data_IF_947757080247
#
_entry.id   IF_947757080247
#
_cell.length_a   1.000
_cell.length_b   1.000
_cell.length_c   1.000
_cell.angle_alpha   90.00
_cell.angle_beta   90.00
_cell.angle_gamma   90.00
#
_symmetry.space_group_name_H-M   'P 1'
#
loop_
_entity.id
_entity.type
_entity.pdbx_description
1 polymer ?
#
# COMPACT_ATOMS: atom_id res chain seq x y z
N UNK A 1 -9.18 -20.28 5.75
CA UNK A 1 -9.10 -18.95 4.57
C UNK A 1 -8.24 -17.93 5.07
N UNK A 2 -7.04 -17.50 3.77
CA UNK A 2 -6.69 -16.52 4.28
C UNK A 2 -6.61 -15.19 3.85
N UNK A 3 -6.47 -14.06 5.10
CA UNK A 3 -6.48 -12.76 4.41
C UNK A 3 -5.43 -12.18 4.06
N UNK A 4 -5.67 -10.96 3.52
CA UNK A 4 -4.22 -9.89 2.85
C UNK A 4 -4.80 -8.96 2.79
N UNK A 5 -3.59 -8.25 3.73
CA UNK A 5 -4.25 -6.49 4.19
C UNK A 5 -3.66 -5.75 3.09
N UNK A 6 -4.32 -4.82 2.10
CA UNK A 6 -3.37 -4.38 1.09
C UNK A 6 -4.03 -2.51 1.60
N UNK A 7 -2.70 -1.64 1.34
CA UNK A 7 -2.66 -0.48 1.85
C UNK A 7 -2.15 0.57 0.67
N UNK A 8 -1.43 -0.19 -0.08
CA UNK A 8 -0.92 0.55 -1.19
C UNK A 8 -1.54 0.25 -2.28
N UNK A 9 -0.49 -0.06 -3.37
CA UNK A 9 -0.28 -0.25 -4.77
C UNK A 9 -1.27 -1.47 -4.73
N UNK A 10 -0.85 -2.41 -4.00
CA UNK A 10 -1.80 -3.69 -3.55
C UNK A 10 -3.79 -3.56 -4.01
N UNK A 11 -3.80 -2.54 -3.30
CA UNK A 11 -5.40 -2.31 -3.86
C UNK A 11 -5.76 -1.80 -5.18
N UNK A 12 -6.54 -2.76 -5.78
CA UNK A 12 -6.99 -2.61 -7.39
C UNK A 12 -5.43 -3.42 -8.46
N UNK A 13 -4.44 -4.00 -7.30
CA UNK A 13 -3.49 -4.57 -8.00
C UNK A 13 -4.39 -6.15 -8.53
N UNK A 14 -3.83 -6.09 -10.07
CA UNK A 14 -4.70 -7.30 -10.80
C UNK A 14 -4.86 -8.88 -9.77
N UNK A 15 -3.33 -9.34 -9.21
CA UNK A 15 -2.70 -10.49 -8.71
C UNK A 15 -4.27 -10.96 -7.37
N UNK A 16 -5.15 -9.67 -6.80
CA UNK A 16 -5.56 -9.14 -6.01
C UNK A 16 -6.98 -9.49 -5.98
N UNK A 17 -7.16 -8.53 -7.05
CA UNK A 17 -8.40 -7.81 -7.78
C UNK A 17 -9.60 -9.02 -8.39
N UNK A 18 -9.13 -10.11 -8.31
CA UNK A 18 -10.12 -11.21 -8.18
C UNK A 18 -10.40 -11.71 -6.86
N UNK A 19 -10.28 -11.52 -5.95
CA UNK A 19 -10.72 -11.85 -4.89
C UNK A 19 -11.43 -10.91 -3.94
N UNK A 20 -12.94 -11.21 -3.35
CA UNK A 20 -13.76 -10.54 -2.29
C UNK A 20 -13.00 -9.49 -1.60
N UNK A 21 -12.83 -8.42 -1.80
CA UNK A 21 -12.12 -7.36 -0.64
C UNK A 21 -13.35 -6.28 0.01
N UNK A 22 -13.15 -5.83 1.43
CA UNK A 22 -13.63 -5.52 2.45
C UNK A 22 -13.02 -4.65 3.33
N UNK A 23 -13.12 -2.92 3.19
CA UNK A 23 -12.70 -1.97 3.64
C UNK A 23 -12.35 -2.49 5.26
N UNK A 24 -11.06 -2.80 5.82
CA UNK A 24 -10.49 -3.09 6.69
C UNK A 24 -9.89 -1.48 7.63
N UNK A 25 -9.59 -1.82 8.88
CA UNK A 25 -9.23 -0.98 9.76
C UNK A 25 -8.05 -1.63 10.54
N UNK A 26 -6.81 -1.76 10.22
CA UNK A 26 -5.59 -1.86 11.21
C UNK A 26 -5.51 -0.77 12.26
N UNK A 27 -5.47 -1.39 12.97
CA UNK A 27 -4.88 -0.25 14.40
C UNK A 27 -3.43 -0.90 14.64
N UNK A 28 -2.39 0.57 15.40
CA UNK A 28 -1.24 0.10 15.36
C UNK A 28 -0.17 0.95 14.36
N UNK A 29 -0.66 1.05 13.35
CA UNK A 29 0.42 1.25 11.78
C UNK A 29 -0.69 2.43 11.06
N UNK A 30 0.23 3.58 10.89
CA UNK A 30 -0.28 4.31 9.57
C UNK A 30 0.97 4.06 8.21
N UNK A 31 0.13 4.54 7.26
CA UNK A 31 0.83 5.25 6.28
C UNK A 31 1.87 6.33 6.41
N UNK A 32 2.97 5.70 5.73
CA UNK A 32 4.05 6.85 5.42
C UNK A 32 4.99 6.51 4.40
N UNK A 33 5.01 7.40 3.34
CA UNK A 33 6.37 7.06 2.24
C UNK A 33 7.53 6.65 2.63
N UNK A 34 7.76 5.20 3.36
CA UNK A 34 8.71 4.90 3.61
C UNK A 34 9.84 3.79 3.35
N UNK A 35 9.61 3.62 1.65
CA UNK A 35 10.27 2.61 1.01
C UNK A 35 10.64 3.50 -0.73
N UNK A 36 11.41 2.94 -1.55
CA UNK A 36 11.30 3.74 -3.02
C UNK A 36 11.40 2.68 -3.76
N UNK A 37 10.73 2.85 -5.08
CA UNK A 37 10.63 2.19 -6.26
C UNK A 37 11.61 2.34 -7.18
N UNK A 38 12.24 1.49 -7.25
CA UNK A 38 13.33 1.57 -8.40
C UNK A 38 13.09 0.74 -9.60
N UNK A 39 12.21 0.07 -10.29
CA UNK A 39 11.55 -0.57 -11.09
C UNK A 39 9.81 -0.28 -11.11
N UNK A 40 9.16 -0.29 -10.89
CA UNK A 40 7.84 -0.72 -11.37
C UNK A 40 7.05 0.98 -11.37
N UNK A 41 7.36 1.97 -10.32
CA UNK A 41 7.26 3.28 -10.50
C UNK A 41 8.32 4.52 -10.39
N UNK A 42 9.84 4.09 -10.44
CA UNK A 42 10.63 4.76 -10.69
C UNK A 42 11.76 4.33 -11.05
N UNK A 43 12.75 4.65 -11.35
CA UNK A 43 14.03 3.98 -11.53
C UNK A 43 15.33 4.26 -10.79
N UNK A 44 16.50 3.85 -10.81
CA UNK A 44 17.67 3.66 -10.19
C UNK A 44 17.98 4.78 -9.94
N UNK A 45 18.40 6.29 -10.86
CA UNK A 45 18.58 7.14 -11.04
C UNK A 45 17.34 8.28 -10.17
N UNK A 46 16.04 8.16 -10.47
CA UNK A 46 14.96 8.40 -10.29
C UNK A 46 14.03 7.46 -8.92
N UNK A 47 14.07 7.07 -7.75
CA UNK A 47 13.30 6.33 -7.40
C UNK A 47 12.28 6.61 -6.93
N UNK A 48 11.04 6.39 -7.07
CA UNK A 48 10.03 6.84 -6.67
C UNK A 48 9.28 6.52 -5.23
N UNK A 49 8.87 7.56 -4.28
CA UNK A 49 8.85 7.07 -3.02
C UNK A 49 7.35 6.31 -2.78
N UNK A 50 7.52 5.05 -2.27
CA UNK A 50 6.07 4.40 -2.26
C UNK A 50 5.56 4.08 -0.61
N UNK A 51 4.60 3.78 -0.29
CA UNK A 51 4.06 3.71 0.96
C UNK A 51 4.23 2.33 1.52
N UNK A 52 4.70 2.35 3.19
CA UNK A 52 4.65 1.35 3.99
C UNK A 52 4.03 1.79 5.07
N UNK A 53 4.00 1.04 6.00
CA UNK A 53 3.50 0.86 7.24
C UNK A 53 3.99 1.07 8.16
N UNK A 54 4.14 1.98 9.17
CA UNK A 54 4.85 2.39 10.13
C UNK A 54 3.90 2.23 11.30
N UNK A 55 4.79 2.13 12.93
CA UNK A 55 3.93 2.17 13.99
C UNK A 55 3.32 3.25 14.79
N UNK A 56 2.06 3.46 14.93
CA UNK A 56 1.64 4.76 15.39
C UNK A 56 0.17 4.71 14.53
N UNK A 57 -0.52 4.97 15.24
CA UNK A 57 -2.37 5.60 14.51
C UNK A 57 -2.93 3.91 14.31
N UNK A 58 -3.61 4.70 12.96
CA UNK A 58 -4.49 3.82 12.47
C UNK A 58 -4.24 3.85 10.86
N UNK A 59 -4.19 2.70 10.20
CA UNK A 59 -4.43 2.78 8.61
C UNK A 59 -5.94 1.85 7.74
N UNK A 60 -6.67 2.83 7.41
CA UNK A 60 -7.80 1.90 6.53
C UNK A 60 -7.04 1.57 5.12
N UNK A 61 -7.55 -0.04 4.88
CA UNK A 61 -7.45 0.06 3.93
C UNK A 61 -8.37 -1.11 3.55
N UNK A 62 -7.75 -2.29 2.51
CA UNK A 62 -8.56 -3.48 2.31
C UNK A 62 -8.40 -4.92 2.21
N UNK A 63 -9.08 -5.41 3.04
CA UNK A 63 -8.79 -6.87 3.72
C UNK A 63 -9.53 -7.87 2.14
N UNK A 64 -8.55 -8.48 1.40
CA UNK A 64 -8.68 -9.58 0.58
C UNK A 64 -8.91 -11.14 1.02
N UNK A 65 -10.32 -11.66 0.63
CA UNK A 65 -10.29 -13.01 1.28
C UNK A 65 -9.53 -13.78 0.30
N UNK A 66 -8.50 -14.77 0.33
CA UNK A 66 -8.00 -15.73 -0.27
C UNK A 66 -8.56 -17.16 0.01
N UNK A 67 -8.48 -17.96 -1.14
CA UNK A 67 -9.08 -19.05 -0.34
C UNK A 67 -7.92 -19.97 -0.26
N UNK A 68 -8.29 -21.11 0.22
CA UNK A 68 -7.38 -21.66 0.98
C UNK A 68 -5.94 -22.78 -0.47
N UNK A 69 -6.57 -22.90 -1.58
CA UNK A 69 -5.99 -23.54 -2.89
C UNK A 69 -5.12 -21.97 -3.48
N UNK A 70 -5.63 -21.34 -3.08
CA UNK A 70 -4.44 -20.55 -3.77
C UNK A 70 -3.62 -19.58 -2.63
N UNK A 71 -3.41 -19.65 -1.54
CA UNK A 71 -3.01 -19.58 -0.17
C UNK A 71 -1.17 -19.20 -0.17
N UNK A 72 -1.13 -20.33 -0.79
CA UNK A 72 0.47 -20.84 -1.09
C UNK A 72 1.02 -20.08 -1.88
N UNK A 73 0.28 -19.98 -3.21
CA UNK A 73 1.05 -19.24 -4.27
C UNK A 73 0.78 -17.90 -4.27
N UNK A 74 -0.46 -17.17 -3.94
CA UNK A 74 -0.54 -15.06 -3.34
C UNK A 74 1.15 -15.10 -2.74
N UNK A 75 1.29 -16.24 -1.45
CA UNK A 75 2.12 -15.53 -0.20
C UNK A 75 3.52 -15.93 -0.61
N UNK A 76 3.99 -16.40 -1.12
CA UNK A 76 4.89 -16.54 -2.29
C UNK A 76 5.15 -15.05 -3.56
N UNK A 77 4.09 -15.07 -4.60
CA UNK A 77 4.48 -14.04 -5.14
C UNK A 77 4.45 -12.44 -4.36
N UNK A 78 3.36 -12.54 -3.00
CA UNK A 78 3.56 -11.24 -2.46
C UNK A 78 4.93 -10.81 -1.52
N UNK A 79 5.47 -12.09 -1.06
CA UNK A 79 6.65 -12.83 -0.07
C UNK A 79 8.33 -11.95 -1.32
N UNK A 80 8.31 -12.44 -2.52
CA UNK A 80 8.99 -11.83 -3.33
C UNK A 80 9.17 -10.45 -3.25
N UNK A 81 7.65 -10.25 -3.96
CA UNK A 81 7.60 -8.49 -4.41
C UNK A 81 7.94 -7.75 -2.95
N UNK A 82 7.92 -8.21 -1.99
CA UNK A 82 7.97 -7.15 -0.79
C UNK A 82 9.42 -7.13 -0.11
N UNK A 83 9.85 -8.16 -0.17
CA UNK A 83 11.23 -8.38 0.42
C UNK A 83 11.73 -7.90 -0.45
N UNK A 84 11.68 -7.37 -1.72
CA UNK A 84 12.54 -6.05 -2.12
C UNK A 84 12.53 -5.12 -1.82
N UNK A 85 11.77 -4.68 -1.40
CA UNK A 85 11.38 -3.25 -0.84
C UNK A 85 11.27 -3.64 1.07
N UNK A 86 12.62 -4.44 1.49
CA UNK A 86 12.70 -4.31 2.66
C UNK A 86 11.32 -4.54 4.08
N UNK A 87 10.34 -5.18 3.42
CA UNK A 87 9.15 -4.89 4.48
C UNK A 87 9.03 -6.45 5.18
N UNK A 88 8.46 -6.45 6.41
CA UNK A 88 8.31 -7.41 6.53
C UNK A 88 6.86 -7.84 6.89
N UNK A 89 6.74 -9.48 6.79
CA UNK A 89 5.32 -9.64 6.79
C UNK A 89 5.20 -9.84 8.55
N UNK A 90 4.18 -9.52 8.70
CA UNK A 90 3.42 -10.28 9.95
C UNK A 90 2.13 -10.41 10.05
N UNK A 91 1.38 -10.91 10.74
CA UNK A 91 0.14 -11.13 11.15
C UNK A 91 -0.22 -10.64 11.95
N UNK A 92 -1.63 -9.48 12.13
CA UNK A 92 -2.69 -8.99 12.65
C UNK A 92 -3.86 -9.42 12.71
N UNK A 93 -4.49 -8.96 13.71
CA UNK A 93 -5.76 -8.92 13.77
C UNK A 93 -6.95 -7.49 12.58
N UNK A 94 -7.38 -6.93 12.00
CA UNK A 94 -7.95 -6.12 11.29
C UNK A 94 -9.27 -5.97 11.11
N UNK A 95 -9.91 -4.77 11.45
CA UNK A 95 -11.56 -4.87 11.95
C UNK A 95 -12.32 -4.53 10.26
N UNK A 96 -12.96 -5.07 10.34
CA UNK A 96 -14.01 -5.19 9.06
C UNK A 96 -15.48 -5.26 9.34
N UNK A 97 -16.55 -4.91 8.51
CA UNK A 97 -17.74 -4.73 8.98
C UNK A 97 -18.27 -6.05 9.79
N UNK A 98 -18.09 -6.96 9.24
CA UNK A 98 -18.24 -8.27 9.45
C UNK A 98 -17.87 -8.79 10.63
N UNK A 99 -16.57 -8.02 11.48
CA UNK A 99 -15.82 -8.65 12.68
C UNK A 99 -14.51 -8.31 12.25
N UNK A 100 -14.00 -8.90 13.37
CA UNK A 100 -12.25 -9.29 13.32
C UNK A 100 -12.09 -10.51 12.09
N UNK A 101 -10.81 -10.45 11.50
CA UNK A 101 -10.26 -11.62 10.94
C UNK A 101 -8.76 -11.25 10.87
N UNK A 102 -8.18 -12.74 10.94
CA UNK A 102 -6.50 -12.52 10.75
C UNK A 102 -5.82 -12.41 9.54
N UNK A 103 -5.59 -11.33 9.51
CA UNK A 103 -4.75 -10.76 7.83
C UNK A 103 -3.44 -10.91 8.17
N UNK A 104 -2.34 -11.35 6.96
CA UNK A 104 -1.05 -11.09 6.53
C UNK A 104 -0.63 -9.73 6.22
N UNK A 105 0.23 -8.68 6.63
CA UNK A 105 0.41 -7.38 6.55
C UNK A 105 1.64 -7.41 6.63
N UNK A 106 2.56 -6.19 5.44
CA UNK A 106 3.70 -6.01 5.74
C UNK A 106 4.09 -4.85 6.10
N UNK A 107 4.57 -5.05 6.92
CA UNK A 107 4.82 -3.67 7.40
C UNK A 107 6.40 -2.85 7.35
N UNK A 108 7.22 -1.84 7.74
CA UNK A 108 8.14 -0.80 7.40
C UNK A 108 8.72 -0.93 8.87
N UNK A 109 10.11 -0.74 9.12
CA UNK A 109 10.73 -0.31 10.07
C UNK A 109 10.60 1.41 10.98
N UNK A 110 10.99 2.06 9.76
CA UNK A 110 11.35 3.79 9.49
C UNK A 110 9.93 4.46 8.65
N UNK A 111 9.64 5.42 9.24
CA UNK A 111 8.80 6.73 8.72
C UNK A 111 9.68 7.42 7.24
N UNK A 112 9.05 7.80 6.99
CA UNK A 112 9.43 8.67 5.81
C UNK A 112 10.09 10.11 6.20
N UNK A 113 11.00 10.50 5.64
CA UNK A 113 11.69 11.76 6.17
C UNK A 113 12.15 12.68 5.33
N UNK A 114 11.09 13.05 4.38
CA UNK A 114 10.87 13.59 2.99
C UNK A 114 9.72 14.58 3.91
N UNK A 115 9.98 16.21 3.66
CA UNK A 115 8.43 17.20 3.20
C UNK A 115 7.46 16.93 2.59
N UNK A 116 6.56 17.41 2.44
CA UNK A 116 5.67 17.30 1.73
C UNK A 116 5.91 17.99 -0.10
N UNK A 117 6.81 19.14 0.42
CA UNK A 117 6.66 19.32 -0.89
C UNK A 117 8.15 18.37 -1.81
N UNK A 118 9.16 18.29 -1.12
CA UNK A 118 10.20 16.91 -0.98
C UNK A 118 9.40 15.78 -2.01
N UNK A 119 8.31 15.25 -1.59
CA UNK A 119 7.30 13.99 -1.60
C UNK A 119 7.05 14.21 -3.08
N UNK A 120 6.25 15.57 -3.39
CA UNK A 120 5.86 16.27 -4.51
C UNK A 120 6.70 16.03 -5.42
N UNK A 121 7.60 16.49 -5.47
CA UNK A 121 8.91 16.95 -6.45
C UNK A 121 9.14 15.51 -7.01
N UNK A 122 9.82 14.79 -5.80
CA UNK A 122 10.50 13.27 -6.47
C UNK A 122 9.35 12.60 -7.15
N UNK A 123 7.82 12.46 -6.77
CA UNK A 123 6.55 11.50 -7.09
C UNK A 123 6.61 12.29 -8.65
N UNK A 124 6.68 13.60 -8.90
CA UNK A 124 6.75 14.53 -10.33
C UNK A 124 8.09 13.72 -11.40
N UNK A 125 8.82 13.58 -10.63
CA UNK A 125 10.02 13.02 -11.24
C UNK A 125 10.01 11.83 -11.86
N UNK A 126 9.82 11.03 -10.97
CA UNK A 126 9.81 9.40 -10.60
C UNK A 126 8.85 8.85 -11.96
N UNK A 127 9.57 7.85 -12.63
CA UNK A 127 8.79 6.97 -13.79
C UNK A 127 9.60 5.56 -13.49
N UNK A 128 8.33 4.49 -13.80
CA UNK A 128 8.68 3.48 -13.97
C UNK A 128 8.56 2.37 -15.05
N UNK A 129 8.53 1.17 -15.14
CA UNK A 129 7.98 0.24 -16.16
C UNK A 129 6.51 0.02 -16.01
N UNK A 130 5.65 0.54 -14.69
CA UNK A 130 4.33 0.26 -14.71
C UNK A 130 3.71 1.95 -14.87
N UNK A 131 4.38 2.74 -14.49
CA UNK A 131 3.74 3.82 -14.18
C UNK A 131 4.72 4.98 -13.55
N UNK A 132 3.98 6.39 -13.49
CA UNK A 132 5.16 7.42 -12.77
C UNK A 132 4.79 7.57 -11.43
N UNK A 133 5.22 8.75 -10.53
CA UNK A 133 5.25 8.51 -9.39
C UNK A 133 3.86 9.29 -9.19
N UNK A 134 3.08 9.87 -9.84
CA UNK A 134 1.80 10.94 -9.96
C UNK A 134 0.69 9.82 -10.16
N UNK A 135 0.82 9.06 -11.05
CA UNK A 135 -0.01 7.73 -11.23
C UNK A 135 -0.11 6.79 -9.97
N UNK A 136 1.35 6.37 -9.32
CA UNK A 136 1.15 5.71 -8.46
C UNK A 136 -0.06 6.37 -7.19
N UNK A 137 0.52 7.52 -6.87
CA UNK A 137 -0.59 8.02 -5.71
C UNK A 137 -2.11 8.19 -6.46
N UNK A 138 -2.12 8.32 -7.45
CA UNK A 138 -3.66 8.49 -7.89
C UNK A 138 -4.29 7.18 -7.93
N UNK A 139 -3.53 5.60 -8.26
CA UNK A 139 -3.76 4.21 -8.15
C UNK A 139 -4.27 4.39 -6.52
N UNK A 140 -3.21 4.68 -5.59
CA UNK A 140 -4.16 4.38 -4.57
C UNK A 140 -5.20 5.40 -3.85
N UNK A 141 -4.94 6.71 -4.18
CA UNK A 141 -6.14 7.63 -4.17
C UNK A 141 -7.26 7.31 -4.35
N UNK A 142 -7.58 6.37 -5.83
CA UNK A 142 -8.73 5.96 -6.51
C UNK A 142 -8.98 4.80 -5.68
N UNK A 143 -8.03 3.94 -5.49
CA UNK A 143 -8.42 2.66 -4.61
C UNK A 143 -9.44 2.83 -3.10
N UNK A 144 -8.97 4.22 -2.51
CA UNK A 144 -9.17 4.22 -1.05
C UNK A 144 -10.73 4.99 -1.76
N UNK A 145 -11.22 6.00 -2.41
CA UNK A 145 -12.54 6.83 -2.88
C UNK A 145 -13.73 5.59 -3.10
N UNK A 146 -12.97 4.61 -3.89
CA UNK A 146 -13.81 3.65 -4.50
C UNK A 146 -14.49 2.98 -3.40
N UNK A 147 -14.13 3.09 -2.19
CA UNK A 147 -14.67 1.72 -1.01
C UNK A 147 -14.55 2.80 0.17
N UNK A 148 -14.57 4.32 -0.23
CA UNK A 148 -15.47 4.93 0.61
C UNK A 148 -14.28 5.25 1.77
N UNK A 149 -13.15 5.52 1.67
CA UNK A 149 -11.98 5.24 2.86
C UNK A 149 -11.19 6.10 2.49
N UNK A 150 -10.66 7.16 3.63
CA UNK A 150 -10.11 8.57 3.36
C UNK A 150 -8.66 7.76 4.20
N UNK A 151 -7.88 9.02 3.75
CA UNK A 151 -6.38 8.67 4.53
C UNK A 151 -5.53 10.23 4.33
N UNK A 152 -5.37 10.96 5.63
CA UNK A 152 -4.73 12.08 5.48
C UNK A 152 -3.83 12.61 4.35
N UNK A 153 -2.95 11.51 4.55
CA UNK A 153 -1.41 12.11 3.80
C UNK A 153 -1.65 11.91 2.11
N UNK A 154 -2.52 10.21 2.05
CA UNK A 154 -2.42 10.11 0.66
C UNK A 154 -3.50 11.31 0.04
N UNK A 155 -4.57 11.59 0.62
CA UNK A 155 -5.63 12.91 0.03
C UNK A 155 -4.72 14.19 -0.47
N UNK A 156 -4.26 14.37 0.81
CA UNK A 156 -3.42 15.68 1.02
C UNK A 156 -2.64 15.67 -0.24
N UNK A 157 -1.71 14.43 -0.77
CA UNK A 157 -0.63 14.47 -1.56
C UNK A 157 -1.65 14.60 -3.06
N UNK A 158 -2.23 13.29 -3.35
CA UNK A 158 -2.93 13.72 -4.30
C UNK A 158 -3.76 15.41 -5.03
N UNK A 159 -4.35 16.10 -3.72
CA UNK A 159 -4.57 17.27 -3.74
C UNK A 159 -3.43 17.90 -4.43
N UNK A 160 -2.39 18.11 -3.87
CA UNK A 160 -0.68 18.91 -4.15
C UNK A 160 -0.67 18.48 -5.89
N UNK A 161 -0.78 17.23 -6.26
CA UNK A 161 -0.28 16.88 -7.43
C UNK A 161 -1.44 17.18 -8.28
N UNK A 162 -2.44 17.01 -8.01
CA UNK A 162 -3.33 17.62 -9.59
C UNK A 162 -4.02 19.12 -9.32
N UNK A 163 -3.05 20.04 -8.69
CA UNK A 163 -3.28 21.53 -8.24
C UNK A 163 -2.60 22.08 -10.07
#
# INVERSE_FOLDING_TARGET
>A
MGWVFAYGSLMGDAVLARYPARPARLAGYHREFAHESRRRWGSPERPCPILGLVQGGECWGLAYAVPPEDEARIARGLAHREAAKERLRVVKMVETPDGEVSAWVWVSGEGARDDAATLEARLRAAHGIVGNGTEYVRTVAQALDQHGLHDPLVNALWSRLVS
#
